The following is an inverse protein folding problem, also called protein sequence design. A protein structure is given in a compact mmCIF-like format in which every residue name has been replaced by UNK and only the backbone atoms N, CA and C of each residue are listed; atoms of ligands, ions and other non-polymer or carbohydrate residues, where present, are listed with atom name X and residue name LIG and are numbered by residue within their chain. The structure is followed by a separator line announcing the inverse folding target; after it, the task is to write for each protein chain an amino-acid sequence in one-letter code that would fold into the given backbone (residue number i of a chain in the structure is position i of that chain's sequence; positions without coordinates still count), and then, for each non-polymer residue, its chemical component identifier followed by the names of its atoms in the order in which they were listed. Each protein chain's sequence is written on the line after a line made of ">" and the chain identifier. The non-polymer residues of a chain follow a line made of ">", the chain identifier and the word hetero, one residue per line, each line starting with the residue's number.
data_IF_246873699056
#
_entry.id   IF_246873699056
#
_cell.length_a   1.000
_cell.length_b   1.000
_cell.length_c   1.000
_cell.angle_alpha   90.00
_cell.angle_beta   90.00
_cell.angle_gamma   90.00
#
_symmetry.space_group_name_H-M   'P 1'
#
loop_
_entity.id
_entity.type
_entity.pdbx_description
1 polymer ?
#
# COMPACT_ATOMS: atom_id res chain seq x y z
N UNK A 1 0.84 33.87 -39.64
CA UNK A 1 2.10 33.83 -38.32
C UNK A 1 1.72 32.87 -37.40
N UNK A 2 2.26 31.34 -37.45
CA UNK A 2 1.69 30.51 -36.47
C UNK A 2 2.16 31.30 -34.87
N UNK A 3 1.60 31.31 -33.84
CA UNK A 3 1.56 31.35 -32.34
C UNK A 3 2.58 30.29 -32.29
N UNK A 4 3.79 30.53 -31.93
CA UNK A 4 4.72 29.67 -30.69
C UNK A 4 4.31 28.71 -29.76
N UNK A 5 3.80 27.49 -29.87
CA UNK A 5 2.67 27.33 -28.72
C UNK A 5 4.02 26.67 -27.53
N UNK A 6 3.54 27.43 -26.66
CA UNK A 6 4.12 27.20 -25.49
C UNK A 6 4.16 26.35 -24.85
N UNK A 7 5.52 25.33 -24.39
CA UNK A 7 5.33 23.96 -23.37
C UNK A 7 6.13 23.92 -22.21
N UNK A 8 5.52 23.23 -21.48
CA UNK A 8 5.85 23.30 -20.07
C UNK A 8 6.61 22.06 -19.93
N UNK A 9 7.81 22.22 -19.08
CA UNK A 9 8.62 20.97 -18.92
C UNK A 9 7.92 20.08 -17.68
N UNK A 10 7.60 19.35 -17.77
CA UNK A 10 7.54 18.46 -16.29
C UNK A 10 8.17 17.78 -15.28
N UNK A 11 9.74 17.55 -15.64
CA UNK A 11 10.51 16.76 -15.57
C UNK A 11 10.71 16.67 -14.22
N UNK A 12 10.55 17.93 -13.27
CA UNK A 12 10.36 17.99 -11.90
C UNK A 12 9.28 17.43 -10.77
N UNK A 13 8.38 17.38 -11.51
CA UNK A 13 7.13 16.60 -11.20
C UNK A 13 7.49 14.80 -11.36
N UNK A 14 8.26 14.63 -12.15
CA UNK A 14 8.97 12.79 -11.86
C UNK A 14 9.73 12.83 -10.74
N UNK A 15 10.88 13.42 -10.27
CA UNK A 15 11.53 13.56 -9.20
C UNK A 15 10.26 13.80 -8.11
N UNK A 16 9.15 14.25 -7.59
CA UNK A 16 8.60 14.62 -7.07
C UNK A 16 7.46 13.26 -6.64
N UNK A 17 6.68 12.66 -8.21
CA UNK A 17 6.08 11.26 -8.19
C UNK A 17 7.05 10.28 -7.37
N UNK A 18 8.57 10.09 -7.58
CA UNK A 18 9.12 9.22 -6.90
C UNK A 18 9.43 9.58 -5.91
N UNK A 19 9.55 10.83 -4.68
CA UNK A 19 9.29 10.90 -3.35
C UNK A 19 7.77 10.48 -2.45
N UNK A 20 7.06 10.84 -3.23
CA UNK A 20 5.68 10.35 -3.02
C UNK A 20 5.47 8.71 -2.81
N UNK A 21 6.33 8.01 -4.14
CA UNK A 21 5.95 7.05 -4.05
C UNK A 21 6.75 6.03 -2.62
N UNK A 22 8.17 6.63 -2.58
CA UNK A 22 9.13 6.39 -1.65
C UNK A 22 8.42 6.41 -0.26
N UNK A 23 7.87 8.02 -0.17
CA UNK A 23 6.90 8.11 0.83
C UNK A 23 5.98 7.41 1.34
N UNK A 24 5.28 6.63 0.43
CA UNK A 24 3.98 5.75 0.77
C UNK A 24 4.62 4.65 0.86
N UNK A 25 5.64 4.15 0.04
CA UNK A 25 6.01 2.57 0.39
C UNK A 25 7.02 2.73 1.67
N UNK A 26 7.14 4.06 2.19
CA UNK A 26 7.71 3.83 3.82
C UNK A 26 6.49 3.55 4.87
N UNK A 27 5.24 4.41 4.08
CA UNK A 27 3.70 4.21 5.16
C UNK A 27 3.93 2.59 5.28
N UNK A 28 4.10 1.75 4.57
CA UNK A 28 3.36 0.25 4.35
C UNK A 28 4.72 -0.13 5.12
N UNK A 29 5.85 0.12 5.11
CA UNK A 29 6.84 -0.66 5.32
C UNK A 29 6.95 -0.45 7.29
N UNK A 30 6.93 0.90 7.65
CA UNK A 30 6.60 1.33 8.95
C UNK A 30 5.41 0.96 9.42
N UNK A 31 4.08 0.38 9.08
CA UNK A 31 3.04 -0.56 9.73
C UNK A 31 3.74 -2.17 9.58
N UNK A 32 4.62 -2.17 8.69
CA UNK A 32 5.02 -3.34 8.94
C UNK A 32 6.15 -3.34 10.43
N UNK A 33 7.09 -2.68 10.26
CA UNK A 33 7.82 -2.71 11.39
C UNK A 33 7.43 -2.79 12.43
N UNK A 34 6.10 -1.98 12.55
CA UNK A 34 5.92 -1.66 14.08
C UNK A 34 4.90 -2.85 14.82
N UNK A 35 3.77 -2.79 13.19
CA UNK A 35 3.27 -4.64 14.03
C UNK A 35 3.93 -5.76 13.91
N UNK A 36 5.10 -5.54 13.44
CA UNK A 36 6.07 -6.57 13.97
C UNK A 36 6.98 -6.73 15.51
N UNK A 37 7.39 -5.61 15.67
CA UNK A 37 8.31 -5.60 16.84
C UNK A 37 7.30 -4.83 17.99
N UNK A 38 6.22 -3.96 17.88
CA UNK A 38 5.63 -3.79 18.71
C UNK A 38 6.79 -2.04 19.16
N UNK A 39 6.75 -1.46 18.36
CA UNK A 39 7.56 -0.16 18.46
C UNK A 39 6.81 1.17 19.60
N UNK A 40 5.71 0.72 19.82
CA UNK A 40 4.66 1.81 20.47
C UNK A 40 3.83 2.98 20.01
N UNK A 41 4.26 2.88 18.44
CA UNK A 41 3.03 3.96 17.88
C UNK A 41 2.07 3.13 17.38
N UNK A 42 1.49 2.58 16.62
CA UNK A 42 0.25 2.16 16.30
C UNK A 42 0.04 0.35 17.11
N UNK A 43 1.08 -0.09 17.15
CA UNK A 43 1.29 -1.26 17.99
C UNK A 43 1.53 -0.80 19.57
N UNK A 44 0.99 -1.29 20.51
CA UNK A 44 1.81 -1.17 21.85
C UNK A 44 2.85 -1.90 21.69
N UNK A 45 3.47 -1.88 22.98
CA UNK A 45 5.13 -2.74 22.98
C UNK A 45 4.39 -4.12 23.74
N UNK A 46 4.53 -5.32 23.60
CA UNK A 46 4.24 -6.72 24.23
C UNK A 46 2.82 -6.76 23.67
N UNK A 47 2.53 -6.13 22.56
CA UNK A 47 1.27 -6.62 21.25
C UNK A 47 1.95 -6.77 19.88
N UNK A 48 3.04 -7.07 20.03
CA UNK A 48 3.94 -7.31 18.30
C UNK A 48 3.41 -8.61 18.07
N UNK A 49 3.50 -8.79 16.35
CA UNK A 49 3.33 -9.76 16.27
C UNK A 49 4.38 -10.92 16.39
N UNK A 50 5.84 -10.62 16.84
CA UNK A 50 6.38 -11.48 17.30
C UNK A 50 6.59 -12.21 19.07
N UNK A 51 5.62 -11.60 19.60
CA UNK A 51 5.16 -11.72 20.73
C UNK A 51 4.05 -12.76 20.64
N UNK A 52 3.53 -13.16 19.47
CA UNK A 52 2.45 -14.03 19.06
C UNK A 52 0.91 -13.39 19.01
N UNK A 53 0.73 -11.82 19.17
CA UNK A 53 -0.41 -11.01 18.98
C UNK A 53 -0.40 -11.18 17.41
N UNK A 54 -1.81 -11.17 16.91
CA UNK A 54 -2.66 -11.36 16.00
C UNK A 54 -2.82 -9.25 14.99
N UNK A 55 -1.68 -9.64 14.25
CA UNK A 55 -1.52 -7.85 13.35
C UNK A 55 -2.54 -7.20 13.10
N UNK A 56 -3.86 -8.33 12.53
CA UNK A 56 -4.97 -7.57 12.45
C UNK A 56 -6.15 -7.41 12.80
N UNK A 57 -6.11 -8.18 14.07
CA UNK A 57 -7.44 -8.12 14.99
C UNK A 57 -7.50 -6.81 15.45
N UNK A 58 -6.58 -5.93 16.16
CA UNK A 58 -7.15 -4.48 16.06
C UNK A 58 -8.08 -3.98 15.11
N UNK A 59 -7.67 -3.80 14.32
CA UNK A 59 -7.85 -3.35 13.18
C UNK A 59 -9.53 -3.96 13.10
N UNK A 60 -9.99 -5.27 12.68
CA UNK A 60 -10.79 -6.22 12.26
C UNK A 60 -11.69 -5.95 13.61
N UNK A 61 -11.55 -5.95 14.50
CA UNK A 61 -12.70 -5.55 15.90
C UNK A 61 -12.57 -4.44 16.13
N UNK A 62 -12.15 -3.47 16.31
CA UNK A 62 -12.29 -2.05 16.55
C UNK A 62 -12.41 -0.62 15.89
N UNK A 63 -11.87 -1.01 14.52
CA UNK A 63 -11.33 -0.25 13.24
C UNK A 63 -12.50 -0.55 12.60
N UNK A 64 -13.23 -1.53 12.00
CA UNK A 64 -14.38 -2.13 11.03
C UNK A 64 -15.32 -1.00 12.06
N UNK A 65 -16.43 -0.07 10.89
CA UNK A 65 -16.97 0.37 11.28
C UNK A 65 -18.50 -0.78 11.67
N UNK A 66 -18.94 -0.48 13.49
CA UNK A 66 -19.77 -1.02 13.51
C UNK A 66 -21.24 -1.48 13.17
N UNK A 67 -21.90 0.09 12.07
CA UNK A 67 -23.00 0.20 12.14
C UNK A 67 -22.49 0.36 10.21
N UNK A 68 -21.62 -0.58 10.02
CA UNK A 68 -21.40 -0.88 8.42
C UNK A 68 -21.91 -2.03 7.72
N UNK A 69 -22.33 -1.97 6.59
CA UNK A 69 -23.18 -3.32 5.93
C UNK A 69 -22.04 -4.45 6.02
N UNK A 70 -20.63 -4.44 5.95
CA UNK A 70 -19.67 -6.01 6.21
C UNK A 70 -19.28 -5.40 7.17
N UNK A 71 -19.63 -5.50 8.22
CA UNK A 71 -19.42 -5.78 9.75
C UNK A 71 -19.11 -6.83 10.22
N UNK A 72 -19.79 -7.77 10.18
CA UNK A 72 -19.92 -9.82 9.64
C UNK A 72 -19.04 -9.62 9.32
N UNK A 73 -18.68 -10.01 8.30
CA UNK A 73 -17.38 -10.21 7.47
C UNK A 73 -16.56 -9.85 7.88
N UNK A 74 -15.77 -8.86 7.77
CA UNK A 74 -14.58 -8.49 8.27
C UNK A 74 -14.24 -9.10 10.13
N UNK A 75 -15.45 -8.63 10.61
CA UNK A 75 -15.09 -9.43 11.90
C UNK A 75 -14.81 -10.99 12.15
N UNK A 76 -15.22 -11.27 10.93
CA UNK A 76 -15.10 -13.00 10.94
C UNK A 76 -13.36 -13.60 10.47
N UNK A 77 -13.06 -12.49 9.88
CA UNK A 77 -11.49 -12.44 9.81
C UNK A 77 -10.68 -12.50 10.66
N UNK A 78 -10.88 -11.66 11.56
CA UNK A 78 -10.18 -11.06 13.28
C UNK A 78 -9.59 -12.75 13.78
N UNK A 79 -8.24 -12.52 13.89
CA UNK A 79 -7.50 -13.56 14.65
C UNK A 79 -7.53 -14.27 13.72
N UNK A 80 -7.67 -14.40 12.13
CA UNK A 80 -7.42 -15.38 11.72
C UNK A 80 -5.68 -15.49 10.82
N UNK A 81 -4.96 -16.63 11.41
CA UNK A 81 -3.77 -16.72 10.89
C UNK A 81 -3.31 -16.49 9.62
N UNK A 82 -4.11 -17.12 8.71
CA UNK A 82 -3.82 -16.93 7.47
C UNK A 82 -4.13 -15.26 6.88
N UNK A 83 -4.82 -14.64 7.79
CA UNK A 83 -5.35 -12.91 7.19
C UNK A 83 -3.98 -12.42 7.81
N UNK A 84 -3.32 -12.34 8.88
CA UNK A 84 -2.00 -11.90 9.70
C UNK A 84 -1.30 -12.12 8.57
N UNK A 85 -0.77 -13.47 8.00
CA UNK A 85 0.35 -13.56 7.32
C UNK A 85 0.66 -13.07 5.75
N UNK A 86 -1.10 -13.36 5.33
CA UNK A 86 -1.02 -12.21 4.11
C UNK A 86 -1.32 -10.88 4.60
N UNK A 87 -1.57 -10.10 5.09
CA UNK A 87 -1.90 -8.53 5.55
C UNK A 87 -0.32 -8.53 5.88
N UNK A 88 0.33 -9.03 6.68
CA UNK A 88 1.93 -8.99 7.09
C UNK A 88 2.78 -9.05 5.34
N UNK A 89 2.40 -10.03 4.77
CA UNK A 89 3.27 -10.00 3.11
C UNK A 89 2.83 -8.90 2.40
N UNK A 90 1.20 -8.51 2.61
CA UNK A 90 1.15 -7.31 2.05
C UNK A 90 2.04 -6.07 2.20
N UNK A 91 1.85 -6.18 3.51
CA UNK A 91 2.88 -4.68 3.65
C UNK A 91 4.24 -4.73 3.81
N UNK A 92 4.99 -5.71 3.29
CA UNK A 92 6.14 -5.91 3.55
C UNK A 92 6.50 -5.81 1.60
N UNK A 93 5.71 -6.52 0.85
CA UNK A 93 5.72 -6.84 -0.10
C UNK A 93 5.18 -5.60 -1.21
N UNK A 94 4.23 -5.03 -0.88
CA UNK A 94 3.82 -3.42 -1.49
C UNK A 94 4.83 -2.45 -0.81
N UNK A 95 5.38 -2.18 0.44
CA UNK A 95 6.43 -1.05 1.08
C UNK A 95 7.58 -1.30 0.30
N UNK A 96 8.46 -2.91 0.18
CA UNK A 96 9.81 -3.36 -0.22
C UNK A 96 9.38 -2.89 -2.08
N UNK A 97 8.58 -3.27 -2.60
CA UNK A 97 8.55 -2.86 -4.22
C UNK A 97 8.12 -1.39 -4.65
N UNK A 98 7.40 -0.31 -3.00
CA UNK A 98 7.32 1.24 -3.66
C UNK A 98 8.24 1.57 -3.38
N UNK A 99 9.25 0.90 -2.62
CA UNK A 99 10.72 1.86 -2.05
C UNK A 99 11.89 1.46 -3.18
N UNK A 100 11.89 0.61 -4.03
CA UNK A 100 12.98 -0.36 -4.83
C UNK A 100 12.53 0.29 -6.18
N UNK A 101 11.42 0.24 -5.99
CA UNK A 101 10.25 0.74 -7.48
C UNK A 101 9.94 -0.48 -8.74
N UNK A 102 10.34 -1.13 -8.23
CA UNK A 102 10.20 -3.02 -9.25
C UNK A 102 9.45 -3.82 -8.58
N UNK A 103 8.82 -4.28 -9.84
CA UNK A 103 7.75 -4.98 -9.39
C UNK A 103 6.29 -4.01 -8.99
N UNK A 104 5.78 -2.92 -9.83
CA UNK A 104 4.64 -1.83 -9.18
C UNK A 104 3.48 -2.51 -9.71
N UNK A 105 3.72 -3.39 -10.65
CA UNK A 105 2.11 -3.97 -11.23
C UNK A 105 1.50 -4.40 -10.13
N UNK A 106 2.53 -5.52 -9.21
CA UNK A 106 1.90 -6.54 -8.68
C UNK A 106 1.99 -5.78 -7.19
N UNK A 107 2.29 -4.83 -6.81
CA UNK A 107 2.47 -4.01 -5.58
C UNK A 107 0.76 -3.17 -5.95
N UNK A 108 0.79 -2.42 -7.01
CA UNK A 108 -0.72 -2.07 -7.35
C UNK A 108 -2.00 -2.80 -7.14
N UNK A 109 -2.04 -4.16 -7.69
CA UNK A 109 -3.22 -4.88 -8.04
C UNK A 109 -2.87 -5.32 -5.99
N UNK A 110 -1.94 -5.52 -5.57
CA UNK A 110 -2.67 -6.62 -4.28
C UNK A 110 -2.63 -5.03 -3.03
N UNK A 111 -1.90 -3.86 -3.35
CA UNK A 111 -2.27 -2.85 -2.62
C UNK A 111 -3.19 -2.55 -2.91
N UNK A 112 -4.01 -2.15 -3.82
CA UNK A 112 -5.32 -1.89 -4.48
C UNK A 112 -6.16 -2.95 -3.75
N UNK A 113 -5.92 -4.02 -3.84
CA UNK A 113 -7.11 -4.91 -2.96
C UNK A 113 -7.10 -4.61 -1.39
N UNK A 114 -5.96 -4.90 -1.03
CA UNK A 114 -5.89 -4.33 0.62
C UNK A 114 -6.54 -3.24 0.69
N UNK A 115 -6.01 -2.47 0.18
CA UNK A 115 -7.00 -0.80 0.59
C UNK A 115 -8.24 -0.31 0.43
N UNK A 116 -8.63 -1.24 -0.77
CA UNK A 116 -10.12 -1.27 -1.09
C UNK A 116 -10.65 -2.15 -0.05
N UNK A 117 -10.11 -3.27 0.16
CA UNK A 117 -10.82 -3.66 1.69
C UNK A 117 -10.51 -3.44 2.95
N UNK A 118 -9.60 -2.18 3.28
CA UNK A 118 -9.83 -1.44 4.42
C UNK A 118 -10.71 -0.38 4.17
N UNK A 119 -11.16 0.47 3.42
CA UNK A 119 -12.17 1.35 2.69
C UNK A 119 -13.45 0.84 3.32
N UNK A 120 -13.75 -0.89 2.50
CA UNK A 120 -15.34 -1.24 2.67
C UNK A 120 -15.14 -1.27 4.11
N UNK A 121 -14.31 -1.63 4.81
CA UNK A 121 -14.33 -1.97 6.60
C UNK A 121 -14.89 -0.75 7.09
N UNK A 122 -14.53 0.30 6.81
CA UNK A 122 -14.59 1.35 7.43
C UNK A 122 -16.06 2.50 7.03
N UNK A 123 -16.87 2.11 5.98
CA UNK A 123 -18.58 1.70 5.32
C UNK A 123 -19.31 2.06 6.05
N UNK A 124 -20.22 3.08 6.33
CA UNK A 124 -19.99 4.88 6.10
C UNK A 124 -18.95 4.90 6.86
N UNK A 125 -18.20 5.88 5.47
CA UNK A 125 -17.16 7.01 6.38
C UNK A 125 -17.43 8.28 7.23
N UNK A 126 -16.48 8.50 8.16
CA UNK A 126 -17.14 9.19 9.26
C UNK A 126 -16.75 10.78 8.36
N UNK A 127 -15.69 11.71 7.71
CA UNK A 127 -15.19 12.39 7.08
C UNK A 127 -15.97 13.03 5.65
N UNK A 128 -16.25 11.93 4.85
CA UNK A 128 -16.43 11.57 3.37
C UNK A 128 -17.41 10.69 3.14
N UNK A 129 -17.93 10.73 2.50
CA UNK A 129 -19.24 9.55 2.07
C UNK A 129 -18.59 8.74 1.07
N UNK A 130 -17.46 9.22 0.55
CA UNK A 130 -16.71 7.90 -0.59
C UNK A 130 -15.40 7.83 -0.47
N UNK A 131 -14.66 9.07 -0.07
CA UNK A 131 -13.15 8.82 -0.34
C UNK A 131 -12.12 9.28 1.06
N UNK A 132 -11.46 8.50 1.11
CA UNK A 132 -10.38 8.07 2.60
C UNK A 132 -9.22 7.88 1.90
N UNK A 133 -8.22 8.43 3.05
CA UNK A 133 -6.89 8.11 2.72
C UNK A 133 -6.48 6.74 2.05
N UNK A 134 -7.52 5.75 2.05
CA UNK A 134 -7.70 4.39 1.50
C UNK A 134 -7.56 4.20 -0.11
N UNK A 135 -8.49 5.21 -0.41
CA UNK A 135 -8.56 5.21 -2.05
C UNK A 135 -7.76 6.19 -2.29
N UNK A 136 -7.10 7.09 -1.76
CA UNK A 136 -6.21 8.07 -2.09
C UNK A 136 -4.79 7.00 -2.70
N UNK A 137 -4.89 6.63 -2.07
CA UNK A 137 -3.41 5.49 -1.73
C UNK A 137 -3.19 4.56 -3.03
N UNK A 138 -4.70 3.78 -3.22
CA UNK A 138 -4.74 3.22 -3.81
C UNK A 138 -4.89 3.71 -5.32
N UNK A 139 -5.17 4.66 -5.67
CA UNK A 139 -4.96 5.38 -6.67
C UNK A 139 -3.57 5.82 -6.91
N UNK A 140 -2.94 6.27 -6.11
CA UNK A 140 -1.43 6.62 -6.23
C UNK A 140 -0.64 5.29 -6.48
N UNK A 141 -1.06 4.31 -6.26
CA UNK A 141 -0.45 3.08 -6.30
C UNK A 141 -0.47 2.62 -8.31
N UNK A 142 -1.63 3.07 -8.63
CA UNK A 142 -1.77 2.92 -9.93
C UNK A 142 -0.74 4.38 -10.75
N UNK A 143 -0.86 5.46 -10.45
CA UNK A 143 0.01 6.63 -10.86
C UNK A 143 1.57 6.20 -10.56
N UNK A 144 2.05 5.25 -9.65
CA UNK A 144 3.20 5.38 -9.68
C UNK A 144 3.60 3.62 -10.43
N UNK A 145 2.72 2.92 -10.92
CA UNK A 145 2.89 1.76 -11.92
C UNK A 145 3.33 2.46 -12.77
N UNK A 146 2.61 3.36 -13.57
CA UNK A 146 1.94 3.44 -14.91
C UNK A 146 2.79 4.75 -14.91
N UNK A 147 3.60 5.47 -14.21
CA UNK A 147 4.28 6.95 -14.10
C UNK A 147 5.97 6.81 -14.36
N UNK A 148 6.56 7.59 -14.67
CA UNK A 148 7.77 7.91 -14.57
C UNK A 148 8.65 7.47 -13.17
N UNK A 149 9.54 6.22 -13.48
CA UNK A 149 10.08 5.61 -12.28
C UNK A 149 11.66 6.09 -11.62
N UNK A 150 11.51 7.45 -11.81
CA UNK A 150 12.76 8.02 -11.07
C UNK A 150 12.99 7.39 -9.56
N UNK A 151 14.22 7.50 -9.13
CA UNK A 151 15.11 7.30 -7.85
C UNK A 151 14.58 5.29 -7.62
N UNK A 152 14.39 4.43 -8.97
CA UNK A 152 14.29 2.91 -8.88
C UNK A 152 15.07 1.99 -9.77
N UNK A 153 15.30 0.81 -8.99
CA UNK A 153 15.92 0.05 -9.48
C UNK A 153 15.34 -0.93 -10.52
N UNK A 154 14.12 -0.70 -11.32
CA UNK A 154 13.66 -0.73 -12.77
C UNK A 154 14.51 -1.49 -13.92
N UNK A 155 15.44 -1.07 -13.80
CA UNK A 155 16.34 -0.86 -15.11
C UNK A 155 17.42 -2.25 -14.99
N UNK A 156 17.73 -2.26 -13.44
CA UNK A 156 18.51 -3.55 -13.13
C UNK A 156 17.54 -4.66 -12.87
N UNK A 157 16.40 -4.10 -12.68
CA UNK A 157 15.36 -5.43 -12.12
C UNK A 157 14.87 -6.16 -13.76
N UNK A 158 14.46 -5.35 -14.09
CA UNK A 158 14.00 -5.92 -15.82
C UNK A 158 15.19 -6.71 -16.62
N UNK A 159 16.99 -6.50 -15.75
CA UNK A 159 17.74 -7.86 -16.53
C UNK A 159 17.42 -9.04 -15.99
N UNK A 160 17.09 -8.89 -14.75
CA UNK A 160 17.14 -10.73 -13.90
C UNK A 160 15.98 -11.21 -15.43
N UNK A 161 16.69 -12.88 -14.93
CA UNK A 161 15.51 -14.08 -15.36
C UNK A 161 14.17 -13.74 -15.13
N UNK A 162 13.96 -13.43 -13.59
CA UNK A 162 12.42 -13.49 -13.56
C UNK A 162 11.79 -12.51 -14.01
N UNK A 163 11.98 -11.40 -14.09
CA UNK A 163 11.56 -10.35 -14.66
C UNK A 163 11.39 -10.29 -16.08
N UNK A 164 12.52 -11.25 -16.91
CA UNK A 164 12.57 -11.41 -18.54
C UNK A 164 11.53 -12.45 -18.62
N UNK A 165 11.59 -13.77 -18.14
CA UNK A 165 10.29 -14.83 -17.82
C UNK A 165 8.83 -14.37 -17.83
N UNK A 166 8.64 -13.27 -16.98
CA UNK A 166 7.40 -12.76 -16.79
C UNK A 166 6.52 -11.46 -16.97
N UNK A 167 6.12 -11.41 -17.77
CA UNK A 167 5.46 -9.98 -18.00
C UNK A 167 4.65 -9.13 -16.98
N UNK A 168 4.46 -10.25 -15.85
CA UNK A 168 3.84 -9.21 -15.15
C UNK A 168 4.69 -8.56 -13.76
N UNK A 169 6.08 -8.94 -13.50
CA UNK A 169 7.14 -8.33 -12.78
C UNK A 169 7.93 -7.02 -13.13
N UNK A 170 6.97 -6.02 -13.62
CA UNK A 170 7.47 -5.13 -14.26
C UNK A 170 7.01 -4.08 -12.51
#
# INVERSE_FOLDING_TARGET
>A
MAKAKKTVNYEKAWYALAAARVMVGFVFLWAFLDKTMGLGFATKHGQAWLDGVSPTMGFLKFGVNAKGPFVDFFHSLAGNVFVDWLFMLGLLGIGMALILGIGLRVAAVAGTTLLVMMWAAELPLANNPVVDEHLVYATMLWVFAFGPRKWSLIDTWLQTPAAKNNPWLW
#
